data_IF_564699277853
#
_entry.id   IF_564699277853
#
_cell.length_a   1.000
_cell.length_b   1.000
_cell.length_c   1.000
_cell.angle_alpha   90.00
_cell.angle_beta   90.00
_cell.angle_gamma   90.00
#
_symmetry.space_group_name_H-M   'P 1'
#
loop_
_entity.id
_entity.type
_entity.pdbx_description
1 polymer ?
#
# COMPACT_ATOMS: atom_id res chain seq x y z
N UNK A 1 29.06 13.75 48.15
CA UNK A 1 28.75 13.09 47.10
C UNK A 1 27.96 14.05 46.05
N UNK A 2 28.37 15.28 45.91
CA UNK A 2 27.15 16.58 45.05
C UNK A 2 26.20 15.64 43.40
N UNK A 3 25.41 15.31 43.71
CA UNK A 3 24.30 15.25 42.54
C UNK A 3 23.91 16.33 42.02
N UNK A 4 24.51 16.98 40.61
CA UNK A 4 23.93 17.93 40.20
C UNK A 4 22.87 17.96 39.69
N UNK A 5 21.87 18.98 39.88
CA UNK A 5 20.36 18.40 39.71
C UNK A 5 20.07 18.51 38.34
N UNK A 6 19.49 17.73 37.90
CA UNK A 6 19.30 17.38 36.54
C UNK A 6 18.31 18.50 35.53
N UNK A 7 18.98 18.80 34.80
CA UNK A 7 18.55 20.44 34.30
C UNK A 7 17.58 19.82 33.10
N UNK A 8 16.39 19.83 33.42
CA UNK A 8 14.98 19.05 32.56
C UNK A 8 15.47 20.29 31.62
N UNK A 9 15.18 19.77 29.83
CA UNK A 9 15.10 21.10 28.72
C UNK A 9 13.87 21.28 29.06
N UNK A 10 14.19 22.55 27.88
CA UNK A 10 13.09 23.39 27.33
C UNK A 10 11.75 22.74 26.68
N UNK A 11 12.27 21.60 25.86
CA UNK A 11 11.51 21.08 25.35
C UNK A 11 10.89 19.77 25.86
N UNK A 12 11.21 19.38 26.86
CA UNK A 12 10.89 18.46 27.72
C UNK A 12 9.60 19.29 28.42
N UNK A 13 9.85 20.25 29.11
CA UNK A 13 8.91 21.18 29.99
C UNK A 13 7.77 21.26 29.06
N UNK A 14 7.81 21.78 27.51
CA UNK A 14 6.46 22.20 26.73
C UNK A 14 5.58 21.26 26.50
N UNK A 15 6.88 19.73 26.42
CA UNK A 15 5.82 18.28 26.48
C UNK A 15 4.95 18.15 27.65
N UNK A 16 5.24 18.64 28.92
CA UNK A 16 4.48 18.25 30.39
C UNK A 16 3.68 19.07 30.21
N UNK A 17 3.42 20.32 30.22
CA UNK A 17 2.42 21.18 29.28
C UNK A 17 1.58 20.77 28.18
N UNK A 18 1.66 20.10 27.27
CA UNK A 18 0.70 19.64 26.52
C UNK A 18 0.21 18.35 27.19
N UNK A 19 0.93 17.81 27.89
CA UNK A 19 0.26 16.34 28.56
C UNK A 19 -0.97 17.05 29.35
N UNK A 20 -0.29 18.51 30.11
CA UNK A 20 -1.32 18.56 31.44
C UNK A 20 -2.38 19.31 30.85
N UNK A 21 -2.25 19.94 29.62
CA UNK A 21 -3.43 20.54 28.97
C UNK A 21 -4.25 19.47 28.28
N UNK A 22 -3.67 18.05 27.67
CA UNK A 22 -4.59 16.47 27.21
C UNK A 22 -5.37 16.12 28.45
N UNK A 23 -4.60 16.66 29.82
CA UNK A 23 -5.46 15.51 30.66
C UNK A 23 -6.25 16.31 31.36
N UNK A 24 -6.15 17.39 31.68
CA UNK A 24 -7.31 18.70 32.01
C UNK A 24 -8.68 18.56 30.59
N UNK A 25 -8.57 18.59 29.50
CA UNK A 25 -9.65 18.55 28.21
C UNK A 25 -10.17 17.12 28.58
N UNK A 26 -9.60 15.72 29.01
CA UNK A 26 -10.43 14.30 29.36
C UNK A 26 -11.10 14.71 30.67
N UNK A 27 -10.72 15.21 31.81
CA UNK A 27 -11.11 15.77 32.78
C UNK A 27 -12.62 16.14 32.69
N UNK A 28 -12.13 16.90 31.48
CA UNK A 28 -13.57 18.16 31.24
C UNK A 28 -14.69 17.40 30.23
N UNK A 29 -14.52 16.10 29.54
CA UNK A 29 -15.27 15.59 28.78
C UNK A 29 -15.91 14.86 29.67
N UNK A 30 -17.61 14.97 29.72
CA UNK A 30 -18.45 14.37 30.21
C UNK A 30 -19.25 13.28 29.54
N UNK A 31 -18.62 13.20 28.31
CA UNK A 31 -19.87 11.95 27.71
C UNK A 31 -19.08 10.88 26.62
N UNK A 32 -19.11 9.75 26.44
CA UNK A 32 -18.48 9.08 25.77
C UNK A 32 -17.59 8.29 26.87
N UNK A 33 -17.56 6.86 26.40
CA UNK A 33 -16.60 6.16 27.58
C UNK A 33 -15.35 6.00 27.28
N UNK A 34 -14.32 5.08 28.23
CA UNK A 34 -13.01 4.76 28.16
C UNK A 34 -12.75 4.68 26.63
N UNK A 35 -11.73 6.01 26.60
CA UNK A 35 -11.07 6.25 25.20
C UNK A 35 -9.53 6.97 25.05
N UNK A 36 -8.81 6.20 25.18
CA UNK A 36 -7.75 6.74 24.81
C UNK A 36 -7.12 8.09 24.08
N UNK A 37 -6.43 8.85 24.86
CA UNK A 37 -5.79 9.99 24.07
C UNK A 37 -4.37 10.16 23.94
N UNK A 38 -4.00 10.48 22.39
CA UNK A 38 -2.95 10.47 21.72
C UNK A 38 -2.15 11.74 21.13
N UNK A 39 -1.16 12.18 22.24
CA UNK A 39 -0.12 13.38 21.53
C UNK A 39 0.58 12.43 20.30
N UNK A 40 0.87 13.35 19.37
CA UNK A 40 1.47 13.13 17.83
C UNK A 40 2.70 14.16 18.12
N UNK A 41 3.68 13.47 18.61
CA UNK A 41 5.14 14.54 18.28
C UNK A 41 6.09 14.41 17.48
N UNK A 42 5.39 14.02 16.43
CA UNK A 42 6.53 13.24 15.21
C UNK A 42 6.08 14.69 13.71
N UNK A 43 7.08 14.48 13.04
CA UNK A 43 6.61 15.36 11.61
C UNK A 43 5.32 14.87 10.92
N UNK A 44 4.62 16.21 11.22
CA UNK A 44 3.03 16.07 10.32
C UNK A 44 3.38 15.40 8.80
N UNK A 45 4.70 15.82 8.01
CA UNK A 45 4.43 15.64 6.43
C UNK A 45 3.66 13.60 6.97
N UNK A 46 2.98 13.72 5.45
CA UNK A 46 2.49 12.49 5.45
C UNK A 46 3.51 11.70 4.25
N UNK A 47 4.30 10.72 4.73
CA UNK A 47 5.37 10.06 4.05
C UNK A 47 4.65 9.44 2.95
N UNK A 48 3.48 8.80 3.00
CA UNK A 48 3.22 7.34 2.45
C UNK A 48 1.11 7.65 2.37
N UNK A 49 1.07 7.32 0.90
CA UNK A 49 -0.40 7.56 1.18
C UNK A 49 -1.63 6.73 1.64
N UNK A 50 -2.18 7.51 2.34
CA UNK A 50 -3.20 6.94 2.96
C UNK A 50 -4.05 5.77 2.81
N UNK A 51 -4.69 6.23 1.36
CA UNK A 51 -4.85 5.27 0.53
C UNK A 51 -4.58 3.49 0.66
N UNK A 52 -3.30 3.57 0.51
CA UNK A 52 -2.45 2.30 0.42
C UNK A 52 -2.63 1.60 1.82
N UNK A 53 -2.54 2.40 3.06
CA UNK A 53 -3.09 1.67 4.46
C UNK A 53 -4.46 1.47 4.66
N UNK A 54 -5.56 2.29 4.09
CA UNK A 54 -6.52 2.00 4.42
C UNK A 54 -7.52 1.14 3.21
N UNK A 55 -6.62 0.62 2.14
CA UNK A 55 -7.52 -0.89 1.23
C UNK A 55 -7.18 -1.73 2.37
N UNK A 56 -9.02 -2.61 2.22
CA UNK A 56 -8.71 -3.29 2.57
C UNK A 56 -8.26 -4.90 2.27
N UNK A 57 -8.42 -4.56 0.69
CA UNK A 57 -7.89 -5.95 0.14
C UNK A 57 -6.66 -6.29 0.60
N UNK A 58 -5.40 -5.34 0.36
CA UNK A 58 -4.55 -5.59 0.97
C UNK A 58 -4.20 -5.82 2.40
N UNK A 59 -3.49 -7.17 2.54
CA UNK A 59 -2.69 -7.65 3.60
C UNK A 59 -1.47 -6.52 4.65
N UNK A 60 -1.27 -6.75 5.79
CA UNK A 60 0.12 -5.84 6.41
C UNK A 60 1.06 -6.07 5.35
N UNK A 61 1.50 -7.33 5.01
CA UNK A 61 2.30 -7.60 4.58
C UNK A 61 2.82 -7.08 3.12
N UNK A 62 1.44 -6.84 1.91
CA UNK A 62 1.22 -6.16 1.00
C UNK A 62 1.13 -4.44 0.54
N UNK A 63 1.07 -4.24 1.83
CA UNK A 63 1.08 -2.49 2.02
C UNK A 63 2.36 -2.73 2.64
N UNK A 64 3.42 -3.20 3.54
CA UNK A 64 4.67 -2.83 3.87
C UNK A 64 5.57 -2.90 2.51
N UNK A 65 5.38 -4.06 1.48
CA UNK A 65 6.03 -4.48 0.22
C UNK A 65 6.08 -3.30 -0.41
N UNK A 66 4.84 -2.40 -0.91
CA UNK A 66 4.42 -1.16 -1.41
C UNK A 66 5.14 -0.24 -0.73
N UNK A 67 5.32 -0.34 0.71
CA UNK A 67 5.74 1.04 1.46
C UNK A 67 7.39 0.69 1.04
N UNK A 68 8.25 -0.12 0.81
CA UNK A 68 9.27 -0.35 0.90
C UNK A 68 10.21 -0.46 -0.58
N UNK A 69 8.93 -0.65 -1.42
CA UNK A 69 8.59 -0.60 -3.03
C UNK A 69 9.36 1.41 -3.25
N UNK A 70 8.02 2.26 -2.68
CA UNK A 70 8.11 3.63 -2.61
C UNK A 70 9.45 4.04 -1.88
N UNK A 71 9.80 4.00 -0.92
CA UNK A 71 11.26 3.97 -0.13
C UNK A 71 12.25 3.83 -0.94
N UNK A 72 11.85 2.54 -1.41
CA UNK A 72 13.61 2.30 -2.80
C UNK A 72 13.79 3.35 -4.18
N UNK A 73 12.22 3.68 -4.49
CA UNK A 73 12.60 4.71 -5.64
C UNK A 73 12.57 5.96 -5.40
N UNK A 74 12.34 6.36 -3.92
CA UNK A 74 12.74 7.84 -3.45
C UNK A 74 14.39 7.81 -2.76
N UNK A 75 14.91 6.74 -2.39
CA UNK A 75 16.05 7.04 -2.51
C UNK A 75 17.39 6.90 -3.40
N UNK A 76 16.59 6.08 -4.62
CA UNK A 76 17.26 6.74 -5.42
C UNK A 76 17.40 7.57 -6.58
N UNK A 77 16.92 8.45 -6.16
CA UNK A 77 16.41 10.04 -6.33
C UNK A 77 16.02 9.85 -7.97
N UNK A 78 15.13 8.93 -8.26
CA UNK A 78 14.33 8.65 -9.54
C UNK A 78 15.14 7.79 -10.27
N UNK A 79 16.27 6.93 -9.86
CA UNK A 79 16.82 5.86 -10.61
C UNK A 79 15.81 4.53 -10.42
N UNK A 80 14.97 4.49 -11.57
CA UNK A 80 14.11 3.32 -11.41
C UNK A 80 14.22 1.89 -11.41
N UNK A 81 15.22 1.67 -10.79
CA UNK A 81 15.77 -0.18 -10.53
C UNK A 81 14.42 -0.45 -9.30
N UNK A 82 13.58 -1.47 -9.86
CA UNK A 82 12.83 -2.24 -8.91
C UNK A 82 13.69 -2.66 -7.94
N UNK A 83 13.29 -2.56 -6.67
CA UNK A 83 14.37 -3.26 -5.75
C UNK A 83 14.47 -5.08 -5.90
N UNK A 84 15.27 -5.98 -5.30
CA UNK A 84 15.62 -6.81 -6.00
C UNK A 84 14.31 -7.84 -4.28
N UNK A 85 14.01 -8.71 -5.08
CA UNK A 85 13.39 -9.51 -3.94
C UNK A 85 13.97 -9.92 -2.85
N UNK A 86 15.20 -10.09 -2.50
CA UNK A 86 15.99 -10.13 -1.16
C UNK A 86 15.81 -9.05 -0.77
N UNK A 87 16.18 -7.79 -1.68
CA UNK A 87 16.24 -6.57 -0.04
C UNK A 87 14.62 -5.90 0.04
N UNK A 88 13.96 -6.45 -0.61
CA UNK A 88 11.94 -6.19 -0.19
C UNK A 88 12.35 -7.32 1.06
N UNK A 89 12.68 -8.51 0.96
CA UNK A 89 12.71 -9.14 1.57
C UNK A 89 13.12 -9.08 3.50
N UNK A 90 13.89 -8.53 2.77
CA UNK A 90 15.41 -8.07 4.27
C UNK A 90 14.41 -6.88 5.20
N UNK A 91 14.14 -5.95 4.13
CA UNK A 91 13.32 -4.59 4.58
C UNK A 91 11.86 -4.85 5.26
N UNK A 92 11.16 -6.11 5.11
CA UNK A 92 9.85 -6.17 5.14
C UNK A 92 9.71 -7.05 6.63
N UNK A 93 11.09 -7.74 6.80
CA UNK A 93 11.35 -8.59 8.08
C UNK A 93 10.65 -10.28 7.44
N UNK A 94 10.44 -10.44 5.83
CA UNK A 94 10.06 -11.64 4.97
C UNK A 94 11.09 -12.14 4.23
N UNK A 95 11.41 -13.58 5.06
CA UNK A 95 12.46 -14.41 4.48
C UNK A 95 11.63 -15.24 3.19
N UNK A 96 10.47 -15.09 2.99
CA UNK A 96 10.33 -15.77 2.02
C UNK A 96 10.04 -15.33 0.79
N UNK A 97 11.00 -15.42 -0.12
CA UNK A 97 10.50 -15.13 -1.74
C UNK A 97 9.55 -15.17 -1.89
N UNK A 98 8.44 -16.32 -2.37
CA UNK A 98 7.33 -16.38 -2.57
C UNK A 98 6.17 -15.81 -1.64
N UNK A 99 6.43 -15.60 -0.76
CA UNK A 99 5.88 -14.42 -0.07
C UNK A 99 5.69 -12.76 -0.76
N UNK A 100 7.15 -12.78 -0.98
CA UNK A 100 7.26 -11.59 -1.82
C UNK A 100 6.73 -11.64 -3.22
N UNK A 101 6.89 -12.44 -3.96
CA UNK A 101 6.44 -12.82 -5.26
C UNK A 101 4.58 -12.46 -5.00
N UNK A 102 4.10 -13.20 -3.81
CA UNK A 102 2.94 -13.08 -3.82
C UNK A 102 2.30 -11.41 -3.65
N UNK A 103 2.60 -11.06 -3.01
CA UNK A 103 2.76 -9.38 -2.40
C UNK A 103 2.25 -8.76 -3.60
N UNK A 104 3.69 -8.80 -4.59
CA UNK A 104 3.63 -7.85 -5.81
C UNK A 104 2.75 -8.21 -6.83
N UNK A 105 2.15 -9.87 -6.87
CA UNK A 105 1.06 -10.32 -7.83
C UNK A 105 -0.21 -9.45 -6.94
N UNK A 106 -0.01 -9.70 -5.77
CA UNK A 106 -1.80 -8.76 -5.46
C UNK A 106 -1.52 -7.19 -5.67
N UNK A 107 -0.55 -6.60 -4.95
CA UNK A 107 -0.81 -4.93 -6.25
C UNK A 107 -0.75 -4.65 -7.44
N UNK A 108 -0.23 -6.08 -8.37
CA UNK A 108 -0.55 -5.71 -9.74
C UNK A 108 -1.72 -6.12 -9.68
N UNK A 109 -3.03 -6.98 -9.27
CA UNK A 109 -4.16 -7.29 -9.69
C UNK A 109 -4.84 -6.50 -9.07
N UNK A 110 -5.05 -5.74 -8.06
CA UNK A 110 -5.31 -4.48 -7.60
C UNK A 110 -4.10 -3.66 -8.24
N UNK A 111 -4.32 -3.21 -8.63
CA UNK A 111 -3.66 -2.14 -9.65
C UNK A 111 -2.67 -0.72 -8.96
N UNK A 112 -2.03 -0.99 -7.89
CA UNK A 112 -1.11 0.03 -6.79
C UNK A 112 -0.02 -0.72 -7.98
N UNK A 113 0.25 -1.46 -8.57
CA UNK A 113 1.66 -1.21 -9.29
C UNK A 113 1.44 -2.15 -11.03
N UNK A 114 1.60 -1.41 -11.78
CA UNK A 114 1.59 -1.50 -13.45
C UNK A 114 2.91 -2.37 -13.68
N UNK A 115 2.81 -3.35 -14.56
CA UNK A 115 3.94 -3.87 -14.89
C UNK A 115 4.15 -3.00 -16.73
N UNK A 116 4.86 -1.68 -16.65
CA UNK A 116 4.53 -1.27 -18.45
C UNK A 116 5.35 -2.00 -19.13
N UNK A 117 6.37 -2.70 -18.69
CA UNK A 117 7.47 -3.16 -19.90
C UNK A 117 7.65 -4.38 -19.50
N UNK A 118 8.45 -5.52 -20.02
CA UNK A 118 9.36 -6.46 -20.13
C UNK A 118 10.64 -6.11 -20.83
N UNK A 119 11.51 -5.92 -20.73
CA UNK A 119 12.80 -5.50 -21.31
C UNK A 119 13.40 -6.84 -21.26
N UNK A 120 14.31 -7.17 -23.06
CA UNK A 120 14.51 -7.97 -23.08
C UNK A 120 15.62 -7.78 -24.21
N UNK A 121 16.86 -8.42 -23.86
CA UNK A 121 18.02 -8.27 -24.55
C UNK A 121 18.10 -8.52 -26.31
N UNK A 122 18.98 -7.62 -27.00
CA UNK A 122 19.06 -7.92 -28.13
C UNK A 122 18.95 -9.88 -29.11
N UNK A 123 19.80 -10.46 -27.86
CA UNK A 123 19.27 -11.55 -27.79
C UNK A 123 18.14 -12.50 -28.09
N UNK A 124 16.80 -11.65 -27.22
CA UNK A 124 15.58 -12.33 -26.52
C UNK A 124 15.24 -12.73 -25.35
N UNK A 125 16.41 -12.83 -24.42
CA UNK A 125 16.94 -13.30 -23.35
C UNK A 125 16.44 -12.26 -22.84
N UNK A 126 15.42 -12.56 -21.80
CA UNK A 126 14.85 -11.35 -20.24
C UNK A 126 15.73 -10.43 -19.84
N UNK A 127 15.41 -9.51 -19.19
CA UNK A 127 16.75 -8.34 -18.80
C UNK A 127 16.05 -7.99 -17.68
N UNK A 128 14.57 -7.73 -17.85
CA UNK A 128 13.85 -7.17 -16.25
C UNK A 128 12.93 -6.77 -17.00
N UNK A 129 11.46 -6.27 -15.42
CA UNK A 129 10.25 -5.64 -16.04
C UNK A 129 10.89 -4.19 -15.43
N UNK A 130 9.89 -3.57 -15.76
CA UNK A 130 9.71 -1.79 -15.81
C UNK A 130 8.11 -1.86 -15.10
N UNK A 131 8.53 -1.11 -14.19
CA UNK A 131 7.06 -0.82 -12.94
C UNK A 131 6.65 0.51 -12.90
N UNK A 132 5.45 0.76 -12.94
CA UNK A 132 4.90 2.05 -12.45
C UNK A 132 4.35 1.74 -10.86
N UNK A 133 4.64 2.20 -9.66
CA UNK A 133 4.24 2.43 -8.37
C UNK A 133 3.48 3.68 -8.23
N UNK A 134 1.91 3.51 -7.67
CA UNK A 134 1.12 4.49 -8.37
C UNK A 134 0.44 4.75 -6.65
N UNK A 135 0.17 6.16 -6.42
CA UNK A 135 -0.11 6.96 -4.96
C UNK A 135 -1.84 6.31 -4.71
N UNK A 136 -2.16 5.75 -5.93
CA UNK A 136 -3.65 5.27 -5.40
C UNK A 136 -4.24 4.49 -6.76
N UNK A 137 -5.11 3.57 -6.55
CA UNK A 137 -5.73 2.81 -7.42
C UNK A 137 -5.75 3.03 -8.60
N UNK A 138 -4.77 2.50 -9.94
CA UNK A 138 -4.91 2.83 -11.08
C UNK A 138 -6.24 2.53 -11.70
N UNK A 139 -6.82 3.52 -12.39
CA UNK A 139 -8.21 3.18 -13.38
C UNK A 139 -8.07 1.99 -14.76
N UNK A 140 -9.39 1.57 -14.58
CA UNK A 140 -8.79 0.00 -15.43
C UNK A 140 -8.32 0.59 -16.67
N UNK A 141 -9.08 1.74 -17.00
CA UNK A 141 -8.21 2.24 -18.82
C UNK A 141 -6.87 2.12 -18.72
N UNK A 142 -6.45 2.96 -17.59
CA UNK A 142 -5.36 3.51 -17.56
C UNK A 142 -4.28 2.38 -17.53
N UNK A 143 -4.95 1.33 -16.49
CA UNK A 143 -3.79 0.20 -16.38
C UNK A 143 -3.93 -1.20 -17.89
N UNK A 144 -5.39 -1.14 -18.48
CA UNK A 144 -4.96 -1.29 -19.51
C UNK A 144 -4.28 -1.34 -20.58
N UNK A 145 -4.38 0.13 -21.29
CA UNK A 145 -3.43 1.16 -21.57
C UNK A 145 -1.69 0.94 -21.14
N UNK A 146 -1.62 0.87 -20.09
CA UNK A 146 -0.19 0.84 -19.75
C UNK A 146 0.77 -0.60 -19.35
N UNK A 147 -0.27 -1.88 -19.00
CA UNK A 147 -0.43 -2.96 -19.26
C UNK A 147 -0.79 -3.65 -20.20
N UNK A 148 -0.84 -3.76 -21.17
CA UNK A 148 -1.36 -4.70 -22.50
C UNK A 148 -2.06 -6.26 -21.78
N UNK A 149 -1.23 -6.96 -20.90
CA UNK A 149 -1.41 -8.16 -20.74
C UNK A 149 -1.84 -8.43 -19.08
N UNK A 150 -2.89 -7.02 -18.72
CA UNK A 150 -3.06 -7.32 -17.50
C UNK A 150 -4.68 -8.23 -17.58
N UNK A 151 -5.45 -8.13 -18.74
CA UNK A 151 -6.51 -9.02 -18.16
C UNK A 151 -6.29 -10.62 -18.22
N UNK A 152 -5.26 -10.77 -19.48
CA UNK A 152 -4.69 -12.19 -19.37
C UNK A 152 -3.61 -12.56 -18.45
N UNK A 153 -3.30 -11.49 -17.21
CA UNK A 153 -2.82 -11.69 -16.05
C UNK A 153 -3.86 -12.23 -15.08
N UNK A 154 -4.76 -11.38 -14.98
CA UNK A 154 -5.90 -11.69 -14.15
C UNK A 154 -6.29 -13.11 -14.35
N UNK A 155 -6.54 -13.48 -15.35
CA UNK A 155 -7.22 -14.65 -16.10
C UNK A 155 -6.45 -15.92 -15.64
N UNK A 156 -5.07 -16.11 -15.91
CA UNK A 156 -4.30 -16.89 -15.34
C UNK A 156 -3.59 -17.21 -14.05
N UNK A 157 -3.76 -15.47 -13.20
CA UNK A 157 -4.11 -15.50 -11.93
C UNK A 157 -5.36 -16.30 -11.02
N UNK A 158 -5.96 -16.88 -11.83
CA UNK A 158 -7.69 -17.74 -11.38
C UNK A 158 -6.72 -19.14 -11.26
N UNK A 159 -5.57 -19.21 -12.05
CA UNK A 159 -5.06 -21.11 -11.68
C UNK A 159 -3.35 -21.24 -10.68
N UNK A 160 -3.48 -19.82 -9.83
CA UNK A 160 -2.12 -19.18 -9.33
C UNK A 160 -2.02 -20.16 -7.99
N UNK A 161 -0.47 -20.92 -7.73
CA UNK A 161 -0.79 -21.74 -6.91
C UNK A 161 -0.80 -20.91 -5.43
N UNK A 162 -0.69 -19.76 -4.96
CA UNK A 162 -1.26 -19.39 -3.76
C UNK A 162 -2.44 -18.56 -3.41
N UNK A 163 -3.03 -19.55 -2.80
CA UNK A 163 -4.88 -19.75 -2.88
C UNK A 163 -5.49 -17.72 -2.52
N UNK A 164 -4.73 -17.03 -2.23
CA UNK A 164 -5.29 -15.55 -2.29
C UNK A 164 -4.96 -14.91 -3.43
N UNK A 165 -3.65 -14.94 -4.48
CA UNK A 165 -3.84 -14.22 -5.39
C UNK A 165 -4.98 -14.62 -6.40
N UNK A 166 -5.30 -16.34 -6.20
CA UNK A 166 -6.65 -16.62 -6.85
C UNK A 166 -7.88 -16.00 -6.86
N UNK A 167 -7.80 -16.05 -5.20
CA UNK A 167 -9.18 -15.25 -4.55
C UNK A 167 -9.22 -13.12 -5.04
N UNK A 168 -8.66 -12.79 -4.71
CA UNK A 168 -8.30 -11.45 -5.66
C UNK A 168 -8.07 -11.45 -6.77
N UNK A 169 -7.73 -11.99 -7.43
CA UNK A 169 -7.90 -12.22 -8.87
C UNK A 169 -9.40 -12.47 -9.56
N UNK A 170 -9.83 -13.67 -8.70
CA UNK A 170 -11.09 -13.78 -9.42
C UNK A 170 -12.29 -12.56 -8.71
N UNK A 171 -12.18 -12.00 -7.56
CA UNK A 171 -12.90 -10.82 -7.46
C UNK A 171 -12.90 -9.30 -7.90
N UNK A 172 -11.66 -9.23 -8.40
CA UNK A 172 -11.52 -7.84 -9.17
C UNK A 172 -12.10 -8.44 -10.84
N UNK A 173 -11.96 -9.81 -11.46
CA UNK A 173 -12.75 -10.29 -12.66
C UNK A 173 -14.33 -10.06 -12.31
N UNK A 174 -15.00 -10.56 -11.08
CA UNK A 174 -16.29 -10.39 -11.18
C UNK A 174 -16.76 -9.11 -10.88
N UNK A 175 -16.10 -8.32 -10.04
CA UNK A 175 -16.36 -6.48 -10.29
C UNK A 175 -16.57 -5.83 -11.43
N UNK A 176 -15.89 -6.58 -12.50
CA UNK A 176 -15.54 -5.95 -14.01
C UNK A 176 -16.52 -6.29 -14.66
N UNK A 177 -17.21 -7.54 -14.59
CA UNK A 177 -18.54 -7.94 -14.93
C UNK A 177 -19.61 -7.77 -14.82
N UNK A 178 -19.27 -7.66 -13.35
CA UNK A 178 -20.86 -6.90 -12.55
C UNK A 178 -21.33 -5.35 -13.27
N UNK A 179 -20.12 -4.54 -13.55
CA UNK A 179 -19.94 -3.25 -13.89
C UNK A 179 -20.49 -3.57 -15.25
N UNK A 180 -19.90 -4.01 -16.41
CA UNK A 180 -20.61 -4.32 -17.44
C UNK A 180 -22.15 -4.83 -17.28
N UNK A 181 -22.37 -5.46 -16.16
CA UNK A 181 -23.80 -6.19 -16.58
C UNK A 181 -24.40 -5.10 -16.07
N UNK A 182 -24.39 -4.33 -15.43
CA UNK A 182 -25.38 -2.96 -14.76
C UNK A 182 -24.89 -1.97 -15.92
N UNK A 183 -24.55 -2.25 -16.93
CA UNK A 183 -24.49 -1.31 -17.57
C UNK A 183 -23.35 0.35 -17.67
N UNK A 184 -22.30 0.15 -16.69
CA UNK A 184 -21.52 1.03 -16.35
C UNK A 184 -20.23 1.01 -17.56
N UNK A 185 -19.97 2.46 -17.77
CA UNK A 185 -18.65 2.38 -18.49
C UNK A 185 -17.57 1.96 -17.68
N UNK A 186 -17.02 0.45 -17.66
CA UNK A 186 -15.63 -0.21 -16.84
C UNK A 186 -14.85 0.73 -16.75
N UNK A 187 -14.60 1.77 -18.39
CA UNK A 187 -13.59 3.02 -18.29
C UNK A 187 -13.51 4.08 -17.85
N UNK A 188 -14.67 4.51 -17.89
CA UNK A 188 -15.23 6.23 -17.37
C UNK A 188 -14.79 6.14 -15.92
N UNK A 189 -14.55 5.74 -15.02
CA UNK A 189 -14.45 5.90 -13.65
C UNK A 189 -13.49 5.81 -13.47
N UNK A 190 -13.02 7.57 -12.49
CA UNK A 190 -11.99 7.63 -12.02
C UNK A 190 -11.14 6.77 -10.86
N UNK A 191 -12.00 6.36 -10.24
CA UNK A 191 -11.19 5.03 -9.31
C UNK A 191 -12.06 3.78 -9.11
N UNK A 192 -10.89 3.19 -9.15
CA UNK A 192 -11.67 1.58 -9.30
C UNK A 192 -10.90 0.36 -8.90
N UNK A 193 -10.20 0.71 -8.07
CA UNK A 193 -9.76 -0.62 -6.96
C UNK A 193 -10.74 -0.54 -5.86
N UNK A 194 -11.92 -1.25 -6.14
CA UNK A 194 -12.76 -1.88 -7.04
C UNK A 194 -14.33 -1.02 -7.67
N UNK A 195 -14.46 -0.12 -6.69
CA UNK A 195 -14.37 0.27 -5.41
C UNK A 195 -14.37 -0.16 -4.24
N UNK A 196 -12.81 -0.66 -3.66
CA UNK A 196 -12.29 -1.13 -2.73
C UNK A 196 -13.22 -2.61 -2.25
N UNK A 197 -13.70 -3.24 -3.77
CA UNK A 197 -14.76 -4.40 -3.07
C UNK A 197 -15.77 -4.26 -2.28
N UNK A 198 -16.55 -2.86 -2.82
CA UNK A 198 -17.69 -2.61 -1.91
C UNK A 198 -17.73 -2.98 -0.67
N UNK A 199 -16.35 -2.48 0.01
CA UNK A 199 -16.30 -2.55 1.29
C UNK A 199 -15.70 -3.86 2.10
N UNK A 200 -15.53 -4.56 1.17
CA UNK A 200 -15.16 -6.32 1.97
C UNK A 200 -16.15 -7.21 1.67
N UNK A 201 -17.44 -6.90 1.15
CA UNK A 201 -18.69 -7.62 1.66
C UNK A 201 -19.18 -7.90 2.95
N UNK A 202 -19.63 -6.39 3.43
CA UNK A 202 -20.09 -5.91 4.25
C UNK A 202 -20.15 -6.67 6.23
N UNK A 203 -19.53 -7.34 5.99
CA UNK A 203 -19.21 -7.96 7.14
C UNK A 203 -18.13 -8.95 7.22
#
# INVERSE_FOLDING_TARGET
>A
MNEDPVVIRSETRALDALIQATIAQAEASTDQGSADRMLFLGNRHQSFPTAVVNDPVLEPVDKLVWMVIMLSVRETGGSTAFPGYEAIGKMVNVSSRSTIARAIAILRATRWLTLCARVRKTSGRFRGNVYALHDEPLPLADALHLDSDYMSFLAHSLGHGHARVRRVAQAVLDSIDEDIQIGQDVCAHDHPIEQRIQSTVAT
#
